data_IF_392681568298
#
_entry.id   IF_392681568298
#
_cell.length_a   1.000
_cell.length_b   1.000
_cell.length_c   1.000
_cell.angle_alpha   90.00
_cell.angle_beta   90.00
_cell.angle_gamma   90.00
#
_symmetry.space_group_name_H-M   'P 1'
#
loop_
_entity.id
_entity.type
_entity.pdbx_description
1 polymer ?
#
# COMPACT_ATOMS: atom_id res chain seq x y z
N UNK A 1 7.59 9.31 11.86
CA UNK A 1 8.40 9.03 10.40
C UNK A 1 9.49 8.52 10.39
N UNK A 2 9.26 6.83 9.89
CA UNK A 2 10.18 6.22 10.44
C UNK A 2 11.35 6.48 9.60
N UNK A 3 11.73 6.31 8.53
CA UNK A 3 12.50 6.75 7.24
C UNK A 3 13.29 8.08 7.62
N UNK A 4 12.90 9.50 8.55
CA UNK A 4 13.87 10.55 9.31
C UNK A 4 14.27 10.46 10.10
N UNK A 5 13.75 9.19 11.25
CA UNK A 5 14.28 8.61 12.51
C UNK A 5 15.62 7.91 12.19
N UNK A 6 15.62 7.19 11.22
CA UNK A 6 16.15 6.49 10.46
C UNK A 6 17.64 6.50 9.26
N UNK A 7 17.81 8.35 9.51
CA UNK A 7 18.13 8.51 8.55
C UNK A 7 18.25 8.71 7.12
N UNK A 8 16.77 7.87 6.70
CA UNK A 8 17.15 7.58 5.25
C UNK A 8 16.07 8.15 3.81
N UNK A 9 15.88 9.74 4.63
CA UNK A 9 14.67 10.77 4.26
C UNK A 9 15.44 11.04 3.42
N UNK A 10 17.12 10.83 2.98
CA UNK A 10 18.32 11.77 1.86
C UNK A 10 19.25 10.22 1.62
N UNK A 11 20.01 10.47 0.87
CA UNK A 11 20.97 9.84 0.21
C UNK A 11 21.20 9.27 -1.04
N UNK A 12 22.16 8.37 -0.93
CA UNK A 12 22.22 6.92 -1.96
C UNK A 12 22.38 5.88 -1.76
N UNK A 13 21.25 4.73 -2.14
CA UNK A 13 20.57 5.45 -3.25
C UNK A 13 19.14 6.12 -2.34
N UNK A 14 19.14 7.26 -3.74
CA UNK A 14 17.68 8.17 -3.09
C UNK A 14 16.52 7.82 -2.74
N UNK A 15 15.32 8.16 -2.12
CA UNK A 15 14.26 7.43 -1.94
C UNK A 15 13.54 7.66 -3.23
N UNK A 16 12.69 6.47 -3.13
CA UNK A 16 12.16 6.39 -4.63
C UNK A 16 10.94 7.44 -5.20
N UNK A 17 10.67 7.94 -4.09
CA UNK A 17 9.68 8.78 -3.66
C UNK A 17 10.08 10.15 -3.44
N UNK A 18 10.45 11.15 -3.70
CA UNK A 18 10.95 12.51 -3.43
C UNK A 18 10.54 13.92 -3.99
N UNK A 19 11.09 14.99 -3.53
CA UNK A 19 10.67 16.10 -3.88
C UNK A 19 11.93 16.06 -4.75
N UNK A 20 11.90 17.53 -5.28
CA UNK A 20 13.44 18.15 -6.25
C UNK A 20 14.29 18.44 -5.44
N UNK A 21 14.68 17.95 -4.07
CA UNK A 21 15.73 18.53 -3.40
C UNK A 21 16.11 16.77 -2.55
N UNK A 22 15.46 16.07 -3.25
CA UNK A 22 15.64 14.55 -2.73
C UNK A 22 15.37 14.05 -1.22
N UNK A 23 14.33 15.04 -0.78
CA UNK A 23 13.61 14.50 0.39
C UNK A 23 12.62 13.57 0.47
N UNK A 24 12.36 12.56 1.38
CA UNK A 24 11.17 11.82 0.86
C UNK A 24 10.04 12.21 1.38
N UNK A 25 8.93 12.94 0.17
CA UNK A 25 7.64 12.99 0.58
C UNK A 25 6.69 12.58 1.30
N UNK A 26 5.91 14.12 1.55
CA UNK A 26 5.19 13.55 3.22
C UNK A 26 3.44 12.81 2.24
N UNK A 27 3.25 12.36 3.30
CA UNK A 27 1.87 11.61 3.61
C UNK A 27 0.91 12.72 3.13
N UNK A 28 1.22 13.87 3.55
CA UNK A 28 -0.03 15.25 3.18
C UNK A 28 0.15 15.59 1.56
N UNK A 29 1.08 15.10 1.41
CA UNK A 29 1.46 15.73 -0.14
C UNK A 29 0.97 14.67 -0.95
N UNK A 30 1.75 13.41 -0.66
CA UNK A 30 0.81 12.52 -1.29
C UNK A 30 -0.64 12.67 -1.75
N UNK A 31 -1.85 12.85 -0.37
CA UNK A 31 -2.82 12.55 -0.25
C UNK A 31 -3.49 13.83 -0.81
N UNK A 32 -2.99 14.80 -0.90
CA UNK A 32 -3.63 16.12 -1.27
C UNK A 32 -3.02 15.98 -3.19
N UNK A 33 -2.47 15.48 -3.86
CA UNK A 33 -2.20 14.92 -4.86
C UNK A 33 -3.30 13.72 -5.30
N UNK A 34 -3.69 12.64 -4.18
CA UNK A 34 -4.48 11.64 -5.20
C UNK A 34 -5.74 12.62 -4.72
N UNK A 35 -6.13 13.26 -3.95
CA UNK A 35 -7.37 13.70 -3.61
C UNK A 35 -7.91 15.39 -4.93
N UNK A 36 -6.58 15.53 -5.19
CA UNK A 36 -7.04 16.22 -6.81
C UNK A 36 -7.28 15.62 -7.91
N UNK A 37 -6.63 14.17 -8.09
CA UNK A 37 -6.95 13.48 -9.33
C UNK A 37 -8.59 13.19 -8.99
N UNK A 38 -8.70 12.46 -7.90
CA UNK A 38 -10.44 12.18 -7.36
C UNK A 38 -11.41 13.14 -7.81
N UNK A 39 -11.12 14.42 -8.07
CA UNK A 39 -12.06 15.05 -7.98
C UNK A 39 -12.12 15.45 -8.97
N UNK A 40 -11.38 15.77 -10.08
CA UNK A 40 -11.26 15.64 -11.37
C UNK A 40 -11.51 14.37 -11.81
N UNK A 41 -11.42 13.05 -11.55
CA UNK A 41 -12.50 12.14 -11.65
C UNK A 41 -14.32 12.26 -11.05
N UNK A 42 -14.27 13.28 -10.45
CA UNK A 42 -15.78 13.64 -9.95
C UNK A 42 -16.37 14.44 -10.82
N UNK A 43 -15.71 15.36 -11.36
CA UNK A 43 -16.20 16.51 -12.45
C UNK A 43 -15.95 15.25 -13.71
N UNK A 44 -15.45 14.29 -13.94
CA UNK A 44 -16.00 13.69 -14.95
C UNK A 44 -17.03 12.01 -15.28
N UNK A 45 -17.75 12.51 -13.98
CA UNK A 45 -18.89 11.09 -13.61
C UNK A 45 -18.59 10.30 -13.36
N UNK A 46 -16.86 9.78 -13.01
CA UNK A 46 -16.36 8.63 -12.49
C UNK A 46 -16.33 8.20 -11.23
N UNK A 47 -16.18 8.99 -10.40
CA UNK A 47 -16.86 9.30 -8.91
C UNK A 47 -17.96 9.74 -8.40
N UNK A 48 -18.92 9.34 -8.13
CA UNK A 48 -19.66 10.00 -6.82
C UNK A 48 -20.03 11.29 -6.55
N UNK A 49 -20.33 12.58 -7.17
CA UNK A 49 -20.17 13.57 -6.58
C UNK A 49 -20.94 13.86 -5.21
N UNK A 50 -21.78 13.24 -5.11
CA UNK A 50 -22.03 13.31 -3.60
C UNK A 50 -20.88 12.58 -2.28
N UNK A 51 -20.08 12.06 -2.92
CA UNK A 51 -18.85 11.48 -2.12
C UNK A 51 -17.92 12.27 -1.91
N UNK A 52 -17.91 12.67 -0.22
CA UNK A 52 -16.51 13.29 0.12
C UNK A 52 -14.86 12.51 -0.20
N UNK A 53 -14.10 13.04 -0.77
CA UNK A 53 -13.21 12.41 -1.47
C UNK A 53 -11.92 12.34 -0.19
N UNK A 54 -11.71 13.32 0.38
CA UNK A 54 -11.01 13.60 1.27
C UNK A 54 -11.27 13.10 2.78
N UNK A 55 -12.46 12.28 3.15
CA UNK A 55 -12.97 11.71 3.91
C UNK A 55 -12.91 9.82 3.86
N UNK A 56 -13.14 10.02 2.29
CA UNK A 56 -13.04 8.13 1.95
C UNK A 56 -11.96 7.96 1.52
N UNK A 57 -10.95 8.53 1.17
CA UNK A 57 -9.52 8.01 0.55
C UNK A 57 -8.25 8.61 1.25
N UNK A 58 -7.40 7.38 1.52
CA UNK A 58 -6.21 7.58 1.75
C UNK A 58 -5.13 7.01 1.20
N UNK A 59 -4.36 7.29 1.09
CA UNK A 59 -3.17 7.10 0.14
C UNK A 59 -2.96 5.57 0.76
N UNK A 60 -2.32 5.61 2.08
CA UNK A 60 -2.23 4.25 2.66
C UNK A 60 -3.25 2.68 2.63
N UNK A 61 -4.11 4.03 2.45
CA UNK A 61 -5.79 2.51 2.59
C UNK A 61 -6.24 2.45 1.76
N UNK A 62 -6.72 3.39 0.92
CA UNK A 62 -7.62 2.90 -0.60
C UNK A 62 -7.42 2.15 -1.36
N UNK A 63 -5.79 3.07 -1.86
CA UNK A 63 -4.99 1.81 -2.89
C UNK A 63 -4.71 0.52 -2.43
N UNK A 64 -4.70 0.30 -1.31
CA UNK A 64 -3.92 -1.07 -0.52
C UNK A 64 -5.36 -1.44 -0.69
N UNK A 65 -6.67 -1.38 -0.09
CA UNK A 65 -8.49 -1.71 -0.16
C UNK A 65 -8.67 -1.99 -1.67
N UNK A 66 -8.43 -1.23 -2.29
CA UNK A 66 -8.57 -1.57 -4.18
C UNK A 66 -8.19 -2.37 -4.52
N UNK A 67 -6.45 -2.72 -4.21
CA UNK A 67 -5.95 -3.50 -4.78
C UNK A 67 -6.84 -5.33 -4.27
N UNK A 68 -6.87 -5.49 -2.90
CA UNK A 68 -7.34 -6.24 -2.24
C UNK A 68 -8.77 -6.68 -2.70
N UNK A 69 -9.44 -5.85 -2.95
CA UNK A 69 -10.88 -6.06 -3.76
C UNK A 69 -10.76 -6.39 -4.89
N UNK A 70 -9.70 -6.39 -5.78
CA UNK A 70 -9.66 -6.57 -7.05
C UNK A 70 -9.22 -7.79 -7.25
N UNK A 71 -8.54 -8.34 -6.53
CA UNK A 71 -7.38 -9.42 -5.83
C UNK A 71 -8.33 -10.76 -5.56
N UNK A 72 -9.74 -10.46 -4.87
CA UNK A 72 -10.42 -11.09 -4.44
C UNK A 72 -11.41 -11.42 -5.63
N UNK A 73 -12.16 -10.40 -6.27
CA UNK A 73 -13.32 -10.39 -7.22
C UNK A 73 -12.40 -11.32 -8.56
N UNK A 74 -11.03 -11.63 -8.62
CA UNK A 74 -10.34 -11.69 -9.28
C UNK A 74 -10.01 -13.63 -9.18
N UNK A 75 -10.77 -13.89 -8.10
CA UNK A 75 -10.44 -15.18 -7.15
C UNK A 75 -9.61 -15.93 -6.68
N UNK A 76 -8.28 -14.85 -7.20
CA UNK A 76 -7.04 -15.03 -6.54
C UNK A 76 -6.91 -15.82 -5.25
N UNK A 77 -6.23 -17.13 -4.78
CA UNK A 77 -5.81 -17.91 -3.76
C UNK A 77 -5.56 -16.72 -2.73
N UNK A 78 -6.19 -17.25 -1.33
CA UNK A 78 -5.94 -16.25 -0.01
C UNK A 78 -4.61 -16.17 -0.24
N UNK A 79 -3.51 -17.39 -0.37
CA UNK A 79 -2.28 -17.51 0.05
C UNK A 79 -1.57 -16.03 -0.50
N UNK A 80 -2.08 -16.23 -1.73
CA UNK A 80 -1.54 -14.78 -3.28
C UNK A 80 -1.74 -13.64 -2.41
N UNK A 81 -3.02 -13.27 -1.81
CA UNK A 81 -3.70 -12.01 -1.21
C UNK A 81 -2.87 -11.64 0.24
N UNK A 82 -2.74 -12.99 0.99
CA UNK A 82 -2.22 -12.47 2.47
C UNK A 82 -0.41 -12.66 2.32
N UNK A 83 -0.05 -12.83 1.47
CA UNK A 83 1.51 -12.96 1.04
C UNK A 83 1.71 -11.86 0.53
N UNK A 84 0.97 -11.08 -0.40
CA UNK A 84 1.33 -9.56 -0.66
C UNK A 84 0.97 -8.63 -0.09
N UNK A 85 -0.06 -9.05 0.92
CA UNK A 85 -0.77 -8.22 2.20
C UNK A 85 0.14 -7.94 3.43
N UNK A 86 1.00 -9.20 3.49
CA UNK A 86 1.64 -9.38 4.87
C UNK A 86 0.87 -8.68 6.12
N UNK A 87 -0.88 -9.35 6.03
CA UNK A 87 -1.59 -8.61 7.09
C UNK A 87 -0.51 -9.60 8.43
N UNK A 88 -0.38 -8.92 9.44
CA UNK A 88 -0.13 -9.48 10.68
C UNK A 88 -1.63 -10.05 11.54
N UNK A 89 -1.00 -10.85 11.88
CA UNK A 89 -2.27 -11.78 12.22
C UNK A 89 -2.12 -10.87 13.97
N UNK A 90 -2.60 -9.81 14.54
CA UNK A 90 -2.70 -9.05 15.26
C UNK A 90 -3.08 -10.36 16.77
N UNK A 91 -2.05 -10.15 17.55
CA UNK A 91 -1.90 -9.86 19.05
C UNK A 91 -2.42 -11.02 19.86
N UNK A 92 -1.39 -11.98 20.21
CA UNK A 92 -1.51 -12.95 21.48
C UNK A 92 -0.77 -11.74 22.71
N UNK A 93 -1.46 -11.42 23.54
CA UNK A 93 -1.15 -11.01 24.70
C UNK A 93 0.18 -10.45 24.87
N UNK A 94 1.20 -10.47 24.39
CA UNK A 94 2.79 -9.94 24.89
C UNK A 94 3.48 -9.35 23.64
N UNK A 95 2.93 -8.90 22.82
CA UNK A 95 3.09 -7.85 21.94
C UNK A 95 4.11 -8.31 20.43
N UNK A 96 4.25 -9.34 20.38
CA UNK A 96 5.30 -10.40 19.53
C UNK A 96 4.61 -10.31 18.33
N UNK A 97 4.90 -9.65 17.37
CA UNK A 97 4.73 -9.78 15.63
C UNK A 97 4.74 -11.47 15.67
N UNK A 98 2.84 -11.99 15.85
CA UNK A 98 3.25 -13.61 14.85
C UNK A 98 2.55 -13.45 13.65
N UNK A 99 3.69 -13.67 12.45
CA UNK A 99 3.97 -13.68 11.11
C UNK A 99 3.14 -15.38 11.39
N UNK A 100 2.58 -15.93 10.34
CA UNK A 100 2.36 -17.23 10.56
C UNK A 100 3.78 -18.05 10.20
N UNK A 101 4.15 -19.52 10.47
CA UNK A 101 5.38 -19.93 10.88
C UNK A 101 5.85 -19.38 9.23
N UNK A 102 4.69 -19.94 7.86
CA UNK A 102 4.96 -20.24 6.53
C UNK A 102 5.59 -18.82 5.53
N UNK A 103 5.08 -17.60 6.85
CA UNK A 103 6.00 -16.46 5.79
C UNK A 103 7.12 -15.98 7.08
N UNK A 104 7.11 -16.56 7.94
CA UNK A 104 8.75 -16.31 8.77
C UNK A 104 9.69 -17.14 7.84
N UNK A 105 9.48 -18.07 7.35
CA UNK A 105 10.12 -19.40 6.46
C UNK A 105 10.12 -18.68 4.69
N UNK A 106 9.25 -17.43 4.34
CA UNK A 106 9.54 -17.19 3.30
C UNK A 106 10.09 -16.54 2.44
N UNK A 107 11.32 -17.29 1.78
CA UNK A 107 12.09 -16.05 1.07
C UNK A 107 11.37 -15.77 -0.51
N UNK A 108 11.57 -14.03 0.42
CA UNK A 108 11.18 -13.16 -1.29
C UNK A 108 11.19 -13.71 -2.46
N UNK A 109 12.70 -13.82 -2.57
CA UNK A 109 12.82 -14.13 -3.95
C UNK A 109 12.38 -15.70 -4.75
N UNK A 110 11.78 -16.89 -3.88
CA UNK A 110 11.34 -17.96 -4.39
C UNK A 110 9.75 -17.62 -4.03
N UNK A 111 9.29 -16.35 -3.31
CA UNK A 111 7.60 -16.22 -3.27
C UNK A 111 7.37 -15.50 -4.51
N UNK A 112 8.54 -15.27 -5.32
CA UNK A 112 8.25 -14.34 -6.46
C UNK A 112 7.01 -14.16 -7.25
N UNK A 113 6.82 -15.85 -7.56
CA UNK A 113 5.64 -15.97 -8.39
C UNK A 113 4.02 -15.28 -7.56
N UNK A 114 4.21 -15.99 -6.36
CA UNK A 114 3.07 -15.25 -5.28
C UNK A 114 2.69 -13.67 -5.73
N UNK A 115 3.86 -12.47 -5.74
CA UNK A 115 3.95 -11.71 -5.46
C UNK A 115 3.56 -10.83 -7.38
N UNK A 116 4.16 -11.88 -8.49
CA UNK A 116 4.11 -11.75 -9.75
C UNK A 116 2.23 -11.56 -10.20
N UNK A 117 2.00 -12.92 -9.67
CA UNK A 117 0.58 -13.19 -9.64
C UNK A 117 -0.77 -12.03 -9.09
N UNK A 118 -0.34 -11.53 -7.88
CA UNK A 118 -1.35 -10.66 -7.34
C UNK A 118 -0.80 -9.08 -8.27
N UNK A 119 0.44 -8.63 -8.49
CA UNK A 119 0.67 -7.78 -9.15
C UNK A 119 0.08 -7.71 -10.69
N UNK A 120 -0.46 -8.88 -11.49
CA UNK A 120 -0.70 -8.88 -12.73
C UNK A 120 -2.21 -8.76 -12.89
N UNK A 121 -2.89 -9.38 -11.34
CA UNK A 121 -4.37 -8.68 -11.33
C UNK A 121 -4.51 -7.21 -11.42
N UNK A 122 -3.27 -6.13 -10.85
CA UNK A 122 -3.82 -4.89 -10.95
C UNK A 122 -3.66 -4.21 -12.01
#
# INVERSE_FOLDING_TARGET
>A
MILRLEGRDVGDPSPAICDENGYVLSTRVLEKELHGLLKILQEKGVVPEGLSVESEFHVYRSLRRGATARATNMQLSQVVIDTNNRWRLMQTSRGKKNLPMSQLYLDIRVALPAHLAFSAAM
#
